data_IF_112725769160
#
_entry.id   IF_112725769160
#
_cell.length_a   1.000
_cell.length_b   1.000
_cell.length_c   1.000
_cell.angle_alpha   90.00
_cell.angle_beta   90.00
_cell.angle_gamma   90.00
#
_symmetry.space_group_name_H-M   'P 1'
#
loop_
_entity.id
_entity.type
_entity.pdbx_description
1 polymer ?
#
# COMPACT_ATOMS: atom_id res chain seq x y z
N UNK A 1 -0.96 1.82 -10.63
CA UNK A 1 -0.48 2.85 -9.92
C UNK A 1 1.25 2.67 -10.25
N UNK A 2 1.05 3.10 -11.27
CA UNK A 2 2.01 3.69 -12.26
C UNK A 2 2.17 5.44 -12.23
N UNK A 3 3.20 6.29 -12.01
CA UNK A 3 3.27 7.76 -11.83
C UNK A 3 3.74 8.22 -12.90
N UNK A 4 3.56 8.95 -13.85
CA UNK A 4 3.36 9.60 -14.97
C UNK A 4 3.22 10.96 -15.23
N UNK A 5 4.27 11.81 -14.67
CA UNK A 5 3.92 13.60 -14.96
C UNK A 5 3.26 13.55 -16.18
N UNK A 6 3.90 13.28 -17.06
CA UNK A 6 3.30 13.25 -18.86
C UNK A 6 1.67 13.12 -18.92
N UNK A 7 1.34 12.10 -18.37
CA UNK A 7 0.00 11.83 -18.07
C UNK A 7 -0.97 12.39 -17.12
N UNK A 8 -0.26 12.87 -16.31
CA UNK A 8 -0.79 14.45 -15.25
C UNK A 8 -1.70 15.44 -15.58
N UNK A 9 -0.60 16.06 -16.67
CA UNK A 9 -1.20 17.28 -17.74
C UNK A 9 -2.26 16.78 -18.53
N UNK A 10 -2.92 15.60 -18.78
CA UNK A 10 -3.22 15.08 -20.05
C UNK A 10 -4.36 14.41 -19.20
N UNK A 11 -5.18 14.43 -18.45
CA UNK A 11 -5.71 13.50 -17.04
C UNK A 11 -6.65 14.65 -15.90
N UNK A 12 -6.60 15.97 -16.17
CA UNK A 12 -6.57 16.82 -15.25
C UNK A 12 -5.66 16.65 -13.94
N UNK A 13 -4.68 16.38 -14.05
CA UNK A 13 -3.60 16.73 -12.57
C UNK A 13 -3.62 15.51 -12.16
N UNK A 14 -3.89 14.54 -12.44
CA UNK A 14 -3.73 13.00 -11.57
C UNK A 14 -2.47 12.26 -11.97
N UNK A 15 -1.23 11.98 -11.51
CA UNK A 15 -0.18 11.44 -12.11
C UNK A 15 -0.05 10.36 -11.90
N UNK A 16 -0.69 9.93 -11.08
CA UNK A 16 -0.81 8.36 -10.53
C UNK A 16 -1.88 8.27 -9.80
N UNK A 17 -2.15 6.72 -8.97
CA UNK A 17 -3.30 6.72 -8.18
C UNK A 17 -4.51 6.35 -8.59
N UNK A 18 -4.31 5.88 -10.29
CA UNK A 18 -5.79 5.67 -11.10
C UNK A 18 -6.67 4.71 -10.26
N UNK A 19 -5.63 3.69 -9.88
CA UNK A 19 -6.94 2.58 -9.22
C UNK A 19 -7.54 2.64 -7.95
N UNK A 20 -6.56 4.24 -7.12
CA UNK A 20 -7.69 4.76 -5.86
C UNK A 20 -8.73 5.26 -6.36
N UNK A 21 -8.63 6.28 -7.56
CA UNK A 21 -9.71 7.08 -8.28
C UNK A 21 -10.52 6.48 -9.04
N UNK A 22 -10.77 4.92 -8.93
CA UNK A 22 -11.46 3.92 -9.31
C UNK A 22 -12.65 3.34 -8.15
N UNK A 23 -11.78 3.70 -7.00
CA UNK A 23 -12.25 3.11 -5.87
C UNK A 23 -12.73 4.40 -5.34
N UNK A 24 -12.69 5.70 -5.51
CA UNK A 24 -13.34 6.63 -4.96
C UNK A 24 -14.55 6.94 -5.73
N UNK A 25 -14.67 6.97 -7.39
CA UNK A 25 -15.96 6.51 -7.87
C UNK A 25 -16.58 5.76 -7.61
N UNK A 26 -16.40 4.37 -7.39
CA UNK A 26 -16.91 3.72 -6.81
C UNK A 26 -17.90 3.97 -5.57
N UNK A 27 -17.00 3.96 -4.88
CA UNK A 27 -18.00 4.51 -3.28
C UNK A 27 -19.09 5.91 -3.41
N UNK A 28 -18.48 7.29 -4.08
CA UNK A 28 -19.07 8.07 -5.05
C UNK A 28 -20.55 7.84 -5.28
N UNK A 29 -20.16 5.97 -6.33
CA UNK A 29 -21.52 5.54 -7.29
C UNK A 29 -22.46 4.99 -6.15
N UNK A 30 -21.74 4.39 -4.95
CA UNK A 30 -22.65 2.99 -3.65
C UNK A 30 -23.20 5.09 -3.51
N UNK A 31 -22.49 5.34 -2.67
CA UNK A 31 -23.82 6.52 -2.09
C UNK A 31 -24.10 7.30 -2.58
N UNK A 32 -24.67 7.43 -3.80
CA UNK A 32 -25.48 7.61 -4.60
C UNK A 32 -26.70 6.65 -5.15
N UNK A 33 -26.46 5.59 -4.73
CA UNK A 33 -27.40 4.72 -5.31
C UNK A 33 -28.04 3.79 -4.32
N UNK A 34 -27.17 3.80 -3.04
CA UNK A 34 -27.82 2.55 -1.30
C UNK A 34 -28.97 2.64 -1.36
N UNK A 35 -29.52 3.90 -1.16
CA UNK A 35 -30.97 4.37 -0.74
C UNK A 35 -31.94 3.52 -1.72
N UNK A 36 -31.40 3.14 -3.15
CA UNK A 36 -32.13 2.42 -4.13
C UNK A 36 -32.08 0.82 -3.84
N UNK A 37 -31.29 0.71 -3.46
CA UNK A 37 -30.97 -1.11 -2.50
C UNK A 37 -31.60 -1.20 -1.14
N UNK A 38 -32.36 -0.29 -0.69
CA UNK A 38 -32.42 -0.26 0.95
C UNK A 38 -31.25 -0.01 1.67
N UNK A 39 -30.34 0.19 1.20
CA UNK A 39 -29.08 1.13 2.05
C UNK A 39 -29.49 2.19 2.43
N UNK A 40 -28.22 2.43 3.46
CA UNK A 40 -28.36 3.78 4.06
C UNK A 40 -26.47 4.33 3.67
N UNK A 41 -26.96 5.43 2.94
CA UNK A 41 -25.46 6.29 1.93
C UNK A 41 -24.57 7.21 3.33
N UNK A 42 -25.22 6.87 4.68
CA UNK A 42 -24.42 7.47 5.92
C UNK A 42 -23.94 6.50 6.84
N UNK A 43 -24.42 5.27 6.18
CA UNK A 43 -23.86 4.38 7.17
C UNK A 43 -23.03 3.14 6.45
N UNK A 44 -22.40 3.38 5.44
CA UNK A 44 -21.21 2.83 4.17
C UNK A 44 -19.83 2.28 5.35
N UNK A 45 -19.87 1.27 5.17
CA UNK A 45 -18.86 0.13 5.75
C UNK A 45 -17.81 0.27 5.00
N UNK A 46 -16.74 0.39 4.36
CA UNK A 46 -15.84 -0.64 3.72
C UNK A 46 -14.96 -1.12 4.54
N UNK A 47 -14.46 -2.37 3.89
CA UNK A 47 -13.88 -3.25 4.21
C UNK A 47 -12.37 -4.20 3.12
N UNK A 48 -11.93 -4.49 3.85
CA UNK A 48 -10.86 -5.31 2.67
C UNK A 48 -9.41 -5.84 3.53
N UNK A 49 -9.07 -6.59 2.89
CA UNK A 49 -8.05 -7.59 3.38
C UNK A 49 -6.93 -7.23 2.59
N UNK A 50 -5.37 -7.15 3.28
CA UNK A 50 -3.97 -7.22 1.98
C UNK A 50 -4.20 -5.97 1.83
N UNK A 51 -3.85 -6.04 0.36
CA UNK A 51 -3.86 -5.06 -0.97
C UNK A 51 -5.47 -4.02 -0.51
N UNK A 52 -6.53 -4.66 -0.26
CA UNK A 52 -7.81 -3.95 0.07
C UNK A 52 -7.67 -3.39 1.23
N UNK A 53 -6.86 -3.82 2.72
CA UNK A 53 -6.86 -3.23 3.58
C UNK A 53 -5.82 -2.15 3.38
N UNK A 54 -4.52 -1.64 2.81
CA UNK A 54 -3.64 -1.40 2.44
C UNK A 54 -4.32 -0.05 1.86
N UNK A 55 -5.10 -0.16 0.25
CA UNK A 55 -6.13 0.88 -0.12
C UNK A 55 -7.22 1.67 0.47
N UNK A 56 -7.56 0.84 1.73
CA UNK A 56 -8.43 1.73 2.57
C UNK A 56 -7.54 2.51 3.53
N UNK A 57 -6.68 2.01 4.13
CA UNK A 57 -5.17 2.72 4.75
C UNK A 57 -4.90 4.10 3.69
N UNK A 58 -4.58 4.54 2.28
CA UNK A 58 -4.52 5.18 1.78
C UNK A 58 -6.37 6.26 1.31
N UNK A 59 -6.76 5.43 1.26
CA UNK A 59 -8.20 6.02 1.47
C UNK A 59 -8.68 6.91 2.83
N UNK A 60 -8.34 6.55 3.78
CA UNK A 60 -8.66 7.54 4.82
C UNK A 60 -7.29 8.93 5.30
N UNK A 61 -6.30 8.53 4.27
CA UNK A 61 -5.74 9.75 4.17
C UNK A 61 -5.98 10.58 3.20
N UNK A 62 -6.28 10.23 2.22
CA UNK A 62 -7.11 11.28 0.78
C UNK A 62 -8.12 12.08 1.15
N UNK A 63 -7.89 13.13 0.95
CA UNK A 63 -8.78 14.33 1.13
C UNK A 63 -9.87 14.05 0.37
N UNK A 64 -9.69 13.60 -0.72
CA UNK A 64 -10.61 13.40 -1.53
C UNK A 64 -12.18 12.51 -1.43
N UNK A 65 -11.65 11.85 -0.44
CA UNK A 65 -12.09 10.11 -0.15
C UNK A 65 -13.18 10.83 1.21
N UNK A 66 -12.43 11.09 1.85
CA UNK A 66 -13.34 11.97 3.30
C UNK A 66 -14.79 12.04 2.85
N UNK A 67 -15.87 11.06 3.95
CA UNK A 67 -17.18 11.31 3.43
C UNK A 67 -17.60 10.90 3.09
N UNK A 68 -17.01 9.64 2.37
CA UNK A 68 -17.21 8.66 0.85
C UNK A 68 -17.99 7.57 2.32
N UNK A 69 -17.43 7.02 2.94
CA UNK A 69 -17.44 6.29 3.96
C UNK A 69 -17.74 6.30 5.80
N UNK A 70 -18.76 5.84 6.22
CA UNK A 70 -18.54 6.28 7.46
C UNK A 70 -17.94 5.20 8.70
N UNK A 71 -16.98 3.73 8.61
CA UNK A 71 -16.75 2.90 8.69
C UNK A 71 -15.72 2.33 7.84
N UNK A 72 -14.50 1.86 8.50
CA UNK A 72 -13.50 0.84 8.28
C UNK A 72 -13.55 -0.48 8.31
N UNK A 73 -12.84 -1.85 8.28
CA UNK A 73 -12.27 -2.71 8.83
C UNK A 73 -10.88 -2.84 7.90
N UNK A 74 -10.03 -2.73 8.56
CA UNK A 74 -8.28 -3.07 7.74
C UNK A 74 -8.11 -4.82 8.17
N UNK A 75 -7.66 -5.55 7.46
CA UNK A 75 -7.57 -6.94 7.76
C UNK A 75 -6.12 -7.44 6.87
N UNK A 76 -5.14 -7.69 8.13
CA UNK A 76 -3.95 -7.73 7.58
C UNK A 76 -3.16 -6.80 6.50
N UNK A 77 -3.37 -5.66 6.50
CA UNK A 77 -2.48 -4.29 5.86
C UNK A 77 -3.15 -2.91 6.56
N UNK A 78 -2.83 -2.13 6.37
CA UNK A 78 -3.23 -0.98 6.62
C UNK A 78 -2.49 0.64 6.10
N UNK A 79 -1.61 1.34 6.71
CA UNK A 79 -1.32 2.91 6.15
C UNK A 79 0.13 2.92 5.34
N UNK A 80 0.80 1.83 5.30
CA UNK A 80 2.46 1.72 5.14
C UNK A 80 2.70 1.44 3.66
N UNK A 81 1.69 0.67 2.95
CA UNK A 81 1.87 0.18 1.69
C UNK A 81 1.90 1.44 0.59
N UNK A 82 2.27 2.21 0.68
CA UNK A 82 2.29 3.90 -0.28
C UNK A 82 3.71 4.14 -0.49
N UNK A 83 3.99 4.14 -1.70
CA UNK A 83 5.37 4.68 -2.15
C UNK A 83 5.65 5.74 -2.14
N UNK A 84 6.90 6.66 -1.47
CA UNK A 84 7.13 8.23 -1.82
C UNK A 84 7.63 8.01 -3.34
N UNK A 85 7.12 9.83 -3.79
CA UNK A 85 7.70 10.07 -4.74
C UNK A 85 8.69 9.36 -5.65
N UNK A 86 10.07 9.23 -4.66
CA UNK A 86 10.97 8.80 -5.65
C UNK A 86 11.35 7.12 -5.87
N UNK A 87 10.40 6.43 -5.09
CA UNK A 87 10.23 5.13 -5.18
C UNK A 87 9.37 4.65 -6.20
N UNK A 88 8.03 5.68 -6.80
CA UNK A 88 7.05 5.90 -7.47
C UNK A 88 7.90 5.64 -9.07
N UNK A 89 8.92 7.10 -9.06
CA UNK A 89 9.67 7.61 -9.81
C UNK A 89 10.64 6.49 -10.53
N UNK A 90 10.98 5.54 -9.45
CA UNK A 90 12.03 4.57 -10.01
C UNK A 90 11.02 3.50 -10.59
N UNK A 91 9.89 3.00 -10.19
CA UNK A 91 8.69 1.80 -10.49
C UNK A 91 8.62 2.17 -12.12
N UNK A 92 8.64 3.38 -12.05
CA UNK A 92 8.11 4.23 -13.53
C UNK A 92 9.20 3.82 -14.24
N UNK A 93 10.52 4.43 -13.95
CA UNK A 93 11.59 4.14 -15.02
C UNK A 93 11.89 2.93 -15.26
N UNK A 94 11.61 2.07 -14.70
CA UNK A 94 11.71 0.44 -15.11
C UNK A 94 10.82 0.03 -15.71
N UNK A 95 9.43 0.51 -15.47
CA UNK A 95 8.43 -0.10 -16.33
C UNK A 95 8.96 0.34 -18.19
N UNK A 96 9.16 1.74 -17.67
CA UNK A 96 9.54 2.16 -19.22
C UNK A 96 10.25 1.40 -20.05
N UNK A 97 11.39 1.27 -19.32
CA UNK A 97 12.31 0.42 -19.71
C UNK A 97 12.18 -0.45 -20.17
N UNK A 98 11.79 -1.51 -19.59
CA UNK A 98 11.41 -2.65 -19.84
C UNK A 98 10.15 -3.24 -20.63
N UNK A 99 8.88 -2.11 -20.77
CA UNK A 99 8.25 -1.81 -22.18
C UNK A 99 8.59 -1.68 -23.43
N UNK A 100 9.48 -0.65 -23.25
CA UNK A 100 10.69 -0.01 -24.40
C UNK A 100 9.86 1.28 -24.70
N UNK A 101 9.40 1.98 -24.20
CA UNK A 101 8.61 3.24 -24.66
C UNK A 101 9.28 4.59 -23.45
N UNK A 102 9.13 5.54 -24.18
CA UNK A 102 9.87 6.67 -23.15
C UNK A 102 8.44 7.17 -21.85
N UNK A 103 9.03 7.53 -20.89
CA UNK A 103 8.05 7.91 -20.04
C UNK A 103 7.42 9.18 -20.40
N UNK A 104 7.89 9.86 -21.54
CA UNK A 104 7.50 11.06 -21.65
C UNK A 104 6.92 10.70 -23.38
N UNK A 105 6.45 9.51 -23.66
CA UNK A 105 5.31 9.24 -24.60
C UNK A 105 4.08 8.47 -24.31
N UNK A 106 3.12 9.31 -23.76
CA UNK A 106 1.81 8.99 -23.20
C UNK A 106 1.04 7.90 -24.19
N UNK A 107 1.02 8.81 -25.65
CA UNK A 107 0.18 8.09 -26.65
C UNK A 107 0.61 6.28 -26.62
N UNK A 108 2.45 6.23 -26.68
CA UNK A 108 2.69 5.33 -26.89
C UNK A 108 2.58 3.95 -25.61
N UNK A 109 2.42 5.04 -24.49
CA UNK A 109 2.09 4.26 -23.69
C UNK A 109 0.68 3.93 -23.25
N UNK A 110 0.07 4.47 -23.95
CA UNK A 110 -1.42 4.09 -24.05
C UNK A 110 -1.90 3.01 -24.94
N UNK A 111 -1.37 2.92 -26.01
CA UNK A 111 -1.21 2.28 -27.14
C UNK A 111 -0.38 0.70 -27.17
N UNK A 112 -0.05 0.91 -25.95
CA UNK A 112 0.74 -0.89 -25.97
C UNK A 112 -0.14 -1.99 -25.26
N UNK A 113 0.10 -2.95 -26.32
CA UNK A 113 -0.49 -3.84 -26.31
C UNK A 113 -0.55 -4.24 -24.38
N UNK A 114 -2.03 -4.92 -23.90
CA UNK A 114 -1.84 -5.19 -22.70
C UNK A 114 -1.33 -6.50 -22.63
N UNK A 115 -0.89 -7.45 -23.15
CA UNK A 115 0.31 -8.49 -23.73
C UNK A 115 1.32 -8.02 -22.80
N UNK A 116 2.06 -6.93 -23.85
CA UNK A 116 3.40 -6.24 -23.41
C UNK A 116 3.20 -5.50 -22.08
N UNK A 117 2.31 -4.88 -21.37
CA UNK A 117 2.16 -3.99 -20.43
C UNK A 117 2.41 -5.26 -19.52
N UNK A 118 1.69 -6.32 -19.18
CA UNK A 118 1.71 -7.79 -18.36
C UNK A 118 2.97 -8.32 -17.88
N UNK A 119 3.59 -8.37 -19.40
CA UNK A 119 4.93 -8.87 -19.58
C UNK A 119 6.09 -8.10 -18.98
N UNK A 120 5.50 -6.60 -19.12
CA UNK A 120 6.55 -5.77 -18.59
C UNK A 120 6.63 -5.78 -16.78
N UNK A 121 5.15 -5.47 -16.51
CA UNK A 121 4.90 -5.74 -14.79
C UNK A 121 5.45 -6.40 -14.11
N UNK A 122 5.58 -8.18 -14.67
CA UNK A 122 6.06 -9.43 -14.27
C UNK A 122 7.71 -8.96 -14.17
N UNK A 123 8.08 -8.37 -15.25
CA UNK A 123 9.81 -8.35 -15.27
C UNK A 123 10.37 -7.14 -14.20
N UNK A 124 8.84 -6.19 -13.93
CA UNK A 124 9.26 -4.88 -12.96
C UNK A 124 9.14 -5.59 -11.76
N UNK A 125 8.83 -6.26 -11.17
CA UNK A 125 8.85 -7.58 -9.96
C UNK A 125 9.94 -7.62 -10.04
N UNK A 126 10.65 -8.69 -10.72
CA UNK A 126 11.65 -9.35 -10.56
C UNK A 126 12.77 -8.60 -10.87
N UNK A 127 12.73 -7.38 -11.47
CA UNK A 127 14.23 -6.83 -11.48
C UNK A 127 13.87 -5.53 -10.29
N UNK A 128 13.42 -5.16 -9.31
CA UNK A 128 13.34 -4.92 -8.28
C UNK A 128 13.32 -5.22 -7.24
N UNK A 129 13.36 -6.70 -7.72
CA UNK A 129 13.21 -7.62 -5.98
C UNK A 129 14.52 -7.46 -5.54
N UNK A 130 13.79 -6.88 -4.26
CA UNK A 130 15.61 -7.02 -3.43
C UNK A 130 15.94 -4.88 -2.95
N UNK A 131 15.47 -4.44 -3.93
CA UNK A 131 15.77 -2.93 -3.96
C UNK A 131 14.44 -2.60 -3.65
N UNK A 132 12.86 -3.02 -3.55
CA UNK A 132 11.58 -2.79 -3.02
C UNK A 132 11.43 -3.49 -2.65
N UNK A 133 10.63 -3.48 -1.56
CA UNK A 133 9.58 -4.31 -0.36
C UNK A 133 8.23 -4.48 -2.17
N UNK A 134 7.84 -5.91 -1.86
CA UNK A 134 6.47 -6.37 -2.79
C UNK A 134 5.41 -5.81 -2.40
N UNK A 135 4.14 -5.22 -3.23
CA UNK A 135 4.51 -5.14 -4.57
C UNK A 135 5.22 -4.19 -5.15
N UNK A 136 6.00 -3.93 -6.62
CA UNK A 136 6.43 -2.80 -6.73
C UNK A 136 5.56 -1.71 -6.98
N UNK A 137 4.17 -1.59 -7.79
CA UNK A 137 2.96 -1.26 -8.09
C UNK A 137 2.32 -0.95 -7.25
N UNK A 138 2.35 -0.31 -5.97
CA UNK A 138 1.65 0.71 -4.95
C UNK A 138 1.15 2.09 -5.32
N UNK A 139 0.06 2.01 -4.57
CA UNK A 139 -0.56 3.59 -4.33
C UNK A 139 0.98 4.26 -4.26
N UNK A 140 0.85 5.70 -4.35
CA UNK A 140 2.49 6.32 -4.08
C UNK A 140 1.62 8.19 -4.04
N UNK A 141 2.72 8.70 -2.85
CA UNK A 141 2.54 10.18 -2.99
C UNK A 141 2.49 10.94 -4.35
N UNK A 142 1.29 11.37 -4.30
CA UNK A 142 0.74 12.66 -5.12
C UNK A 142 0.37 13.74 -4.50
N UNK A 143 0.81 14.89 -5.55
CA UNK A 143 0.14 16.47 -4.94
C UNK A 143 -1.69 16.36 -5.26
N UNK A 144 -2.24 15.57 -5.59
CA UNK A 144 -3.70 15.35 -6.42
C UNK A 144 -4.32 14.90 -5.49
N UNK A 145 -4.19 13.86 -4.93
CA UNK A 145 -4.86 12.86 -4.05
C UNK A 145 -4.56 12.34 -2.70
N UNK A 146 -3.00 11.69 -2.89
CA UNK A 146 -2.30 11.56 -1.51
C UNK A 146 -1.18 12.60 -1.57
N UNK A 147 -1.46 13.95 -0.86
CA UNK A 147 -0.41 14.66 -0.69
C UNK A 147 0.81 14.34 0.30
N UNK A 148 0.83 13.53 1.33
CA UNK A 148 1.90 12.69 2.19
C UNK A 148 1.28 11.24 2.34
N UNK A 149 2.31 10.34 2.82
CA UNK A 149 2.17 9.61 3.15
C UNK A 149 1.16 9.08 4.38
N UNK A 150 0.03 8.36 4.16
CA UNK A 150 -0.59 7.73 4.92
C UNK A 150 -0.65 7.70 6.38
N UNK A 151 0.19 7.19 6.77
CA UNK A 151 1.15 6.44 8.12
C UNK A 151 1.11 7.86 8.96
N UNK A 152 1.64 9.34 7.61
CA UNK A 152 2.06 10.67 8.53
C UNK A 152 0.84 11.27 8.81
N UNK A 153 0.17 11.50 7.80
CA UNK A 153 -0.98 11.49 8.33
C UNK A 153 -2.26 11.00 9.54
N UNK A 154 -1.79 9.81 9.60
CA UNK A 154 -2.72 9.29 10.81
C UNK A 154 -1.82 9.68 11.84
N UNK A 155 -0.88 10.07 12.06
CA UNK A 155 0.22 10.35 12.86
C UNK A 155 0.37 12.06 13.32
N UNK A 156 -0.04 12.51 12.61
CA UNK A 156 -0.54 14.28 12.48
C UNK A 156 -2.30 14.43 12.89
N UNK A 157 -2.89 13.25 12.88
CA UNK A 157 -4.14 13.49 13.16
C UNK A 157 -5.41 13.93 11.96
N UNK A 158 -4.34 13.96 10.41
CA UNK A 158 -5.55 14.78 9.32
C UNK A 158 -5.90 13.59 8.59
N UNK A 159 -5.62 12.45 8.45
CA UNK A 159 -6.56 11.48 8.24
C UNK A 159 -8.05 11.09 8.69
N UNK A 160 -8.92 10.51 8.19
CA UNK A 160 -10.40 10.28 8.02
C UNK A 160 -10.60 9.87 9.80
N UNK A 161 -11.56 10.88 10.59
CA UNK A 161 -11.56 10.59 11.96
C UNK A 161 -13.19 9.56 11.89
N UNK A 162 -13.03 7.93 11.89
CA UNK A 162 -14.02 7.32 11.58
C UNK A 162 -13.93 6.08 12.40
N UNK A 163 -14.70 5.09 12.48
CA UNK A 163 -14.57 4.29 13.51
C UNK A 163 -13.75 3.05 12.57
N UNK A 164 -12.80 2.63 12.85
CA UNK A 164 -11.75 2.00 12.51
C UNK A 164 -11.61 0.19 13.30
N UNK A 165 -11.61 -0.92 12.61
CA UNK A 165 -11.83 -2.03 12.80
C UNK A 165 -9.89 -2.69 12.17
N UNK A 166 -9.44 -2.72 13.03
CA UNK A 166 -7.93 -3.07 12.19
C UNK A 166 -7.33 -4.54 13.09
N UNK A 167 -6.66 -5.28 12.64
CA UNK A 167 -6.56 -6.51 12.44
C UNK A 167 -5.66 -7.36 11.82
N UNK A 168 -4.55 -8.19 12.23
CA UNK A 168 -3.63 -8.91 11.73
C UNK A 168 -4.19 -10.61 12.64
N UNK A 169 -3.72 -11.85 11.81
CA UNK A 169 -3.94 -13.34 12.36
C UNK A 169 -2.75 -13.09 13.32
N UNK A 170 -2.61 -14.93 13.81
CA UNK A 170 -1.76 -14.73 15.04
C UNK A 170 -0.75 -15.50 13.96
N UNK A 171 -1.01 -15.98 13.12
CA UNK A 171 0.20 -17.06 11.95
C UNK A 171 0.24 -16.47 10.50
N UNK A 172 0.09 -14.70 10.62
CA UNK A 172 -0.08 -14.15 9.30
C UNK A 172 0.83 -14.37 8.45
N UNK A 173 2.45 -14.81 8.69
CA UNK A 173 3.52 -15.19 7.40
C UNK A 173 3.66 -16.67 7.61
N UNK A 174 3.05 -17.75 8.41
CA UNK A 174 2.65 -19.28 7.80
C UNK A 174 2.84 -19.29 6.77
N UNK A 175 1.78 -18.89 5.71
CA UNK A 175 1.64 -19.37 4.44
C UNK A 175 3.00 -18.66 3.25
N UNK A 176 3.57 -17.93 3.42
CA UNK A 176 4.46 -17.08 3.13
C UNK A 176 5.47 -18.06 3.33
N UNK A 177 6.01 -18.88 4.59
CA UNK A 177 7.23 -18.95 5.07
C UNK A 177 7.35 -20.56 4.96
N UNK A 178 5.97 -21.17 3.80
CA UNK A 178 6.10 -22.93 3.90
C UNK A 178 6.74 -22.34 2.46
N UNK A 179 6.70 -21.72 1.61
CA UNK A 179 7.83 -21.82 0.15
C UNK A 179 8.89 -21.10 0.05
N UNK A 180 9.40 -20.45 1.20
CA UNK A 180 10.53 -19.72 1.57
C UNK A 180 11.71 -20.58 2.13
N UNK A 181 12.30 -21.24 1.83
CA UNK A 181 13.47 -22.26 2.31
C UNK A 181 14.24 -21.06 3.65
N UNK A 182 14.81 -20.33 2.56
CA UNK A 182 15.58 -19.24 3.94
C UNK A 182 14.71 -18.18 5.31
N UNK A 183 13.19 -18.42 5.17
CA UNK A 183 12.54 -18.23 6.28
C UNK A 183 12.37 -19.33 6.75
N UNK A 184 12.49 -20.75 6.68
CA UNK A 184 12.56 -21.77 7.56
C UNK A 184 13.55 -21.88 7.90
N UNK A 185 15.10 -21.86 7.44
CA UNK A 185 15.93 -21.83 8.05
C UNK A 185 16.56 -20.68 9.18
N UNK A 186 15.62 -19.65 9.40
CA UNK A 186 16.07 -18.77 10.12
C UNK A 186 15.94 -18.94 11.52
N UNK A 187 17.67 -19.07 12.06
CA UNK A 187 17.90 -19.14 13.27
C UNK A 187 17.59 -17.63 14.50
N UNK A 188 18.02 -17.83 15.67
CA UNK A 188 17.52 -16.66 16.29
C UNK A 188 18.74 -15.31 15.69
N UNK A 189 19.61 -15.55 15.55
CA UNK A 189 20.44 -14.23 15.13
C UNK A 189 20.26 -13.94 14.05
N UNK A 190 19.50 -14.80 12.66
CA UNK A 190 19.26 -14.07 11.49
C UNK A 190 17.73 -13.35 11.78
N UNK A 191 17.15 -13.85 12.70
CA UNK A 191 15.85 -13.09 13.36
C UNK A 191 15.48 -12.04 13.96
N UNK A 192 16.93 -12.11 14.59
CA UNK A 192 17.61 -10.41 15.48
C UNK A 192 17.89 -9.46 14.17
N UNK A 193 18.49 -9.63 13.75
CA UNK A 193 19.17 -8.64 12.64
C UNK A 193 18.21 -8.51 11.36
N UNK A 194 17.06 -9.53 11.20
CA UNK A 194 15.90 -9.08 10.89
C UNK A 194 14.84 -8.04 10.88
N UNK A 195 14.97 -8.06 12.24
CA UNK A 195 14.13 -7.17 13.07
C UNK A 195 14.96 -5.83 13.44
N UNK A 196 16.37 -6.02 13.72
CA UNK A 196 17.13 -4.28 13.84
C UNK A 196 17.02 -3.23 12.46
N UNK A 197 16.82 -4.36 11.31
CA UNK A 197 16.87 -3.60 9.95
C UNK A 197 15.56 -2.92 10.38
N UNK A 198 14.03 -3.60 10.42
CA UNK A 198 12.94 -3.41 10.46
C UNK A 198 12.82 -2.08 11.63
N UNK A 199 13.25 -2.44 13.09
CA UNK A 199 13.01 -1.50 14.04
C UNK A 199 14.50 -0.90 14.78
N UNK A 200 14.82 -0.12 14.11
CA UNK A 200 15.94 0.50 14.26
C UNK A 200 15.84 1.50 16.10
N UNK A 201 17.09 1.53 16.34
CA UNK A 201 17.04 2.22 17.85
C UNK A 201 16.49 1.39 18.97
N UNK A 202 16.56 2.25 19.81
CA UNK A 202 16.60 1.44 21.27
C UNK A 202 15.23 2.09 22.24
N UNK A 203 15.25 1.42 22.94
CA UNK A 203 13.80 1.70 23.94
C UNK A 203 14.76 2.88 25.08
N UNK A 204 13.77 3.66 26.04
CA UNK A 204 14.45 4.75 26.89
C UNK A 204 15.87 4.17 27.95
N UNK A 205 15.51 3.03 28.16
CA UNK A 205 16.59 2.20 29.10
C UNK A 205 18.03 1.57 27.97
N UNK A 206 17.84 2.12 26.59
CA UNK A 206 18.97 1.70 25.93
C UNK A 206 19.09 0.12 25.44
N UNK A 207 17.71 -0.44 25.92
CA UNK A 207 17.70 -1.83 24.98
C UNK A 207 17.20 -2.17 23.51
N UNK A 208 17.57 -2.78 22.44
CA UNK A 208 17.25 -3.02 20.81
C UNK A 208 16.01 -2.61 20.50
N UNK A 209 14.37 -2.47 20.51
CA UNK A 209 13.25 -2.40 19.85
C UNK A 209 13.25 -3.66 19.34
N UNK A 210 14.28 -4.23 18.61
CA UNK A 210 14.04 -5.66 17.55
C UNK A 210 14.07 -7.05 19.10
N UNK A 211 15.09 -6.73 19.70
CA UNK A 211 14.92 -7.62 20.91
C UNK A 211 13.82 -7.75 21.83
N UNK A 212 13.21 -6.90 22.19
CA UNK A 212 12.40 -6.33 22.79
C UNK A 212 10.77 -6.79 22.52
N UNK A 213 10.88 -7.13 20.93
CA UNK A 213 9.77 -7.16 20.59
C UNK A 213 9.49 -8.56 20.00
N UNK A 214 10.89 -9.30 20.11
CA UNK A 214 11.18 -10.52 19.52
C UNK A 214 10.96 -11.17 21.32
N UNK A 215 11.81 -10.78 22.39
CA UNK A 215 11.08 -11.26 23.97
C UNK A 215 9.71 -11.32 24.06
N UNK A 216 8.52 -10.50 23.64
CA UNK A 216 7.31 -10.13 24.07
C UNK A 216 6.48 -11.19 23.34
N UNK A 217 7.02 -11.30 22.03
CA UNK A 217 6.55 -12.39 21.13
C UNK A 217 7.02 -13.81 21.36
N UNK A 218 7.81 -14.28 22.35
CA UNK A 218 8.50 -15.36 22.67
C UNK A 218 7.62 -15.91 24.13
N UNK A 219 7.48 -14.87 24.77
CA UNK A 219 6.59 -14.85 26.59
C UNK A 219 5.18 -15.03 26.00
N UNK A 220 4.40 -14.65 25.16
CA UNK A 220 3.17 -14.76 24.41
C UNK A 220 2.77 -16.01 23.58
N UNK A 221 3.98 -16.70 23.42
CA UNK A 221 4.05 -18.24 23.03
C UNK A 221 3.86 -19.35 24.00
N UNK A 222 4.47 -19.20 24.96
CA UNK A 222 4.61 -20.03 25.84
C UNK A 222 3.34 -20.11 27.21
N UNK A 223 2.60 -19.44 26.51
CA UNK A 223 0.93 -20.10 27.63
C UNK A 223 0.04 -20.36 26.12
#
# INVERSE_FOLDING_TARGET
>A
FLSLPELAASEGGAPANFGLLDQIAALEWVRANAAAFGGDPERICVFGQSAGAMCIGALLAAPRAQGLFARAILQSGAASNVHPPERAARVCAVFCEELGVSARDGRALRAAPLAAVLAAQARVQERLRGELEPPAFQPCVDAALLPELPIDAFAAGRAARIPLLVGTNQDEWKFYAVGDPKARALDAAGLLRRFERALPGCDPAGRPWAARVIEAYRAARVG
#
